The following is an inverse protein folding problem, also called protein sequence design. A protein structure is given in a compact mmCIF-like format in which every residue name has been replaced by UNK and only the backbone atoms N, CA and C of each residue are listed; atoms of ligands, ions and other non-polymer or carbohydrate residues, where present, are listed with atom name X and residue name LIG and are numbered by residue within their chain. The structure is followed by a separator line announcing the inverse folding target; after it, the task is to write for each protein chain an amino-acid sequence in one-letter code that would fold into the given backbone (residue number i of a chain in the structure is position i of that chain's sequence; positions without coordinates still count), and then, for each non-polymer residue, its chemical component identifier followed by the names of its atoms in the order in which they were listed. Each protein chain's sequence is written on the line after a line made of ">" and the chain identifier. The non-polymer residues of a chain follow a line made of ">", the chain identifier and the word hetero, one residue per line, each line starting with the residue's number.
data_IF_069334547044
#
_entry.id   IF_069334547044
#
_cell.length_a   1.000
_cell.length_b   1.000
_cell.length_c   1.000
_cell.angle_alpha   90.00
_cell.angle_beta   90.00
_cell.angle_gamma   90.00
#
_symmetry.space_group_name_H-M   'P 1'
#
loop_
_entity.id
_entity.type
_entity.pdbx_description
1 polymer ?
#
# COMPACT_ATOMS: atom_id res chain seq x y z
N UNK A 1 -5.70 -9.79 -8.69
CA UNK A 1 -5.12 -9.25 -7.19
C UNK A 1 -6.93 -9.49 -6.21
N UNK A 2 -6.81 -9.56 -5.05
CA UNK A 2 -7.78 -9.37 -3.86
C UNK A 2 -8.15 -8.17 -4.00
N UNK A 3 -9.29 -7.53 -3.40
CA UNK A 3 -10.22 -6.03 -3.83
C UNK A 3 -8.88 -5.38 -2.27
N UNK A 4 -8.75 -4.29 -3.57
CA UNK A 4 -7.78 -3.64 -2.11
C UNK A 4 -8.03 -2.07 -2.06
N UNK A 5 -8.03 -0.76 -0.68
CA UNK A 5 -7.96 0.49 -1.45
C UNK A 5 -6.69 0.88 -1.94
N UNK A 6 -5.75 0.68 -1.97
CA UNK A 6 -4.41 0.89 -2.77
C UNK A 6 -4.71 0.69 -4.43
N UNK A 7 -5.38 0.16 -5.01
CA UNK A 7 -5.57 -0.02 -6.50
C UNK A 7 -6.59 0.98 -7.06
N UNK A 8 -6.11 1.84 -8.37
CA UNK A 8 -7.05 2.97 -9.01
C UNK A 8 -6.81 2.56 -10.16
N UNK A 9 -7.95 2.85 -11.18
CA UNK A 9 -7.60 2.79 -12.09
C UNK A 9 -8.36 4.00 -13.13
N UNK A 10 -7.50 4.30 -14.18
CA UNK A 10 -8.24 5.45 -15.02
C UNK A 10 -8.23 5.45 -16.56
N UNK A 11 -9.49 6.07 -17.19
CA UNK A 11 -9.02 6.09 -18.92
C UNK A 11 -9.70 7.29 -19.05
N UNK A 12 -8.06 7.77 -19.53
CA UNK A 12 -8.09 8.68 -20.39
C UNK A 12 -8.33 10.05 -19.24
N UNK A 13 -7.31 9.50 -18.21
CA UNK A 13 -7.28 10.34 -16.88
C UNK A 13 -9.15 10.47 -16.18
N UNK A 14 -9.73 9.88 -16.42
CA UNK A 14 -10.86 10.05 -15.78
C UNK A 14 -11.12 8.65 -14.87
N UNK A 15 -11.39 8.69 -13.53
CA UNK A 15 -11.18 7.50 -12.90
C UNK A 15 -12.74 6.41 -13.49
N UNK A 16 -11.82 5.48 -12.81
CA UNK A 16 -13.29 3.77 -13.68
C UNK A 16 -13.56 3.71 -12.07
N UNK A 17 -14.70 3.27 -11.81
CA UNK A 17 -15.50 2.29 -11.11
C UNK A 17 -15.21 1.57 -10.57
N UNK A 18 -14.69 1.26 -9.12
CA UNK A 18 -14.59 0.16 -8.40
C UNK A 18 -15.75 -1.10 -8.49
N UNK A 19 -15.33 -2.56 -9.17
CA UNK A 19 -16.05 -3.30 -9.35
C UNK A 19 -15.46 -4.39 -8.43
N UNK A 20 -15.92 -5.87 -8.31
CA UNK A 20 -15.44 -7.05 -7.95
C UNK A 20 -15.84 -8.29 -9.14
N UNK A 21 -14.91 -9.09 -9.43
CA UNK A 21 -14.78 -9.60 -10.19
C UNK A 21 -14.89 -11.31 -9.23
N UNK A 22 -15.41 -12.23 -9.83
CA UNK A 22 -15.37 -13.79 -9.21
C UNK A 22 -15.23 -14.02 -7.45
N UNK A 23 -15.95 -12.73 -6.82
CA UNK A 23 -16.61 -12.35 -5.72
C UNK A 23 -15.07 -11.86 -5.35
N UNK A 24 -14.07 -12.21 -5.41
CA UNK A 24 -12.74 -11.49 -4.36
C UNK A 24 -11.82 -10.68 -5.34
N UNK A 25 -11.90 -10.80 -6.56
CA UNK A 25 -11.03 -9.90 -7.57
C UNK A 25 -11.14 -8.21 -7.70
N UNK A 26 -10.09 -7.49 -7.48
CA UNK A 26 -10.12 -6.08 -7.91
C UNK A 26 -10.71 -6.13 -9.64
N UNK A 27 -11.89 -5.43 -10.29
CA UNK A 27 -11.97 -5.28 -11.29
C UNK A 27 -12.53 -3.83 -11.78
N UNK A 28 -12.45 -3.29 -12.58
CA UNK A 28 -13.37 -2.10 -13.04
C UNK A 28 -14.10 -2.60 -14.29
N UNK A 29 -15.09 -1.42 -14.81
CA UNK A 29 -16.48 -1.05 -16.14
C UNK A 29 -14.89 -0.81 -16.82
N UNK A 30 -14.84 -1.12 -17.73
CA UNK A 30 -14.06 -0.27 -19.13
C UNK A 30 -15.00 -0.17 -20.93
N UNK A 31 -15.52 1.17 -20.81
CA UNK A 31 -16.15 1.81 -22.02
C UNK A 31 -15.60 0.90 -22.92
N UNK A 32 -16.35 0.52 -24.19
CA UNK A 32 -16.10 -0.21 -25.28
C UNK A 32 -15.55 0.89 -26.35
N UNK A 33 -15.40 2.29 -26.20
CA UNK A 33 -14.72 3.66 -26.95
C UNK A 33 -13.78 3.50 -27.00
N UNK A 34 -12.76 2.32 -25.88
CA UNK A 34 -11.09 2.43 -25.99
C UNK A 34 -11.02 3.50 -25.25
N UNK A 35 -9.46 3.97 -25.03
CA UNK A 35 -8.72 4.93 -24.61
C UNK A 35 -7.56 4.05 -24.01
N UNK A 36 -6.46 5.35 -23.33
CA UNK A 36 -5.37 4.42 -22.40
C UNK A 36 -5.87 4.26 -21.26
N UNK A 37 -5.71 2.95 -20.53
CA UNK A 37 -5.92 2.60 -19.74
C UNK A 37 -4.78 2.54 -18.13
N UNK A 38 -4.72 3.60 -17.45
CA UNK A 38 -3.53 3.44 -16.90
C UNK A 38 -4.09 3.26 -14.89
N UNK A 39 -3.52 2.13 -14.92
CA UNK A 39 -3.28 0.87 -13.52
C UNK A 39 -2.42 1.91 -12.74
N UNK A 40 -2.80 2.27 -11.16
CA UNK A 40 -1.97 2.71 -10.06
C UNK A 40 -1.93 1.93 -9.05
N UNK A 41 -1.00 1.68 -8.23
CA UNK A 41 -1.05 1.20 -6.63
C UNK A 41 -0.67 2.29 -6.08
N UNK A 42 -1.69 3.00 -5.47
CA UNK A 42 -0.91 3.84 -4.61
C UNK A 42 -0.31 2.78 -3.39
N UNK A 43 0.87 2.88 -3.08
CA UNK A 43 1.62 2.02 -1.92
C UNK A 43 1.64 3.08 -0.69
N UNK A 44 1.39 2.77 0.34
CA UNK A 44 0.95 3.59 1.80
C UNK A 44 2.55 3.52 2.33
N UNK A 45 2.98 5.22 1.33
CA UNK A 45 4.24 6.06 2.12
C UNK A 45 3.77 6.57 3.22
N UNK A 46 4.33 5.88 4.40
CA UNK A 46 4.52 6.30 5.53
C UNK A 46 5.09 8.17 5.13
N UNK A 47 4.84 9.50 6.27
CA UNK A 47 5.30 10.08 5.79
C UNK A 47 6.97 10.15 6.75
N UNK A 48 7.52 10.51 5.71
CA UNK A 48 9.15 10.29 6.41
C UNK A 48 9.57 10.85 8.20
N UNK A 49 8.35 11.49 8.15
CA UNK A 49 8.02 12.02 9.89
C UNK A 49 7.95 11.21 11.04
N UNK A 50 6.45 10.38 10.06
CA UNK A 50 6.22 9.27 10.61
C UNK A 50 6.86 8.54 11.30
N UNK A 51 7.37 7.48 10.27
CA UNK A 51 8.70 6.88 10.68
C UNK A 51 9.78 7.01 11.12
N UNK A 52 10.00 8.10 11.40
CA UNK A 52 11.14 9.05 12.22
C UNK A 52 10.93 8.65 13.57
N UNK A 53 9.86 9.42 13.97
CA UNK A 53 9.12 9.68 15.47
C UNK A 53 8.56 7.94 15.67
N UNK A 54 8.35 7.47 14.82
CA UNK A 54 7.75 5.96 15.18
C UNK A 54 9.58 5.31 16.02
N UNK A 55 10.17 5.54 14.70
CA UNK A 55 12.08 4.61 15.52
C UNK A 55 12.36 5.34 16.53
N UNK A 56 12.41 7.17 16.83
CA UNK A 56 12.26 7.45 18.10
C UNK A 56 11.66 6.63 19.05
N UNK A 57 10.43 6.96 19.16
CA UNK A 57 9.97 6.19 20.06
C UNK A 57 10.54 4.30 20.64
N UNK A 58 10.69 4.12 19.59
CA UNK A 58 11.21 2.42 19.86
C UNK A 58 12.46 2.50 20.55
N UNK A 59 13.12 3.67 20.13
CA UNK A 59 14.84 3.82 20.59
C UNK A 59 14.58 4.41 21.90
N UNK A 60 13.41 5.60 22.53
CA UNK A 60 13.65 6.36 23.61
C UNK A 60 12.84 5.18 24.75
N UNK A 61 11.88 4.64 24.18
CA UNK A 61 10.99 3.29 25.16
C UNK A 61 11.63 2.06 25.83
N UNK A 62 11.32 2.28 27.06
CA UNK A 62 12.23 1.37 28.18
C UNK A 62 11.69 0.08 27.66
N UNK A 63 11.86 -0.49 26.51
CA UNK A 63 11.62 -1.83 25.86
C UNK A 63 12.42 -2.15 24.39
N UNK A 64 13.65 -1.59 24.74
CA UNK A 64 14.73 -1.46 23.38
C UNK A 64 14.80 -2.66 23.18
N UNK A 65 15.98 -3.49 21.83
CA UNK A 65 15.91 -4.52 22.09
C UNK A 65 17.51 -4.96 23.12
N UNK A 66 17.21 -5.64 24.13
CA UNK A 66 18.20 -6.67 24.83
C UNK A 66 18.58 -7.46 23.99
N UNK A 67 20.24 -6.78 23.37
CA UNK A 67 21.36 -7.75 23.06
C UNK A 67 21.23 -8.55 23.83
N UNK A 68 20.43 -9.54 23.34
CA UNK A 68 20.36 -11.14 23.83
C UNK A 68 21.70 -11.95 23.38
N UNK A 69 22.84 -12.11 23.88
CA UNK A 69 24.19 -12.91 23.93
C UNK A 69 24.88 -13.10 22.67
N UNK A 70 25.85 -12.30 22.54
CA UNK A 70 26.77 -12.63 21.26
C UNK A 70 28.59 -12.91 21.97
N UNK A 71 28.04 -13.54 23.12
CA UNK A 71 29.16 -13.88 23.81
C UNK A 71 29.40 -15.65 24.22
N UNK A 72 29.77 -16.11 23.03
CA UNK A 72 30.68 -17.57 23.18
C UNK A 72 30.93 -18.11 21.74
N UNK A 73 31.32 -17.39 21.47
CA UNK A 73 32.89 -18.63 20.46
C UNK A 73 33.74 -18.11 20.33
#
# INVERSE_FOLDING_TARGET
>A
EPVSAGWQARLDGARLDDRRAWGWAQAWSVPSSGGVLDVQRSGRSLPATAAVLGLLLVLAGPGGPRRRGLERL
#
